data_IF_298430135269
#
_entry.id   IF_298430135269
#
_cell.length_a   1.000
_cell.length_b   1.000
_cell.length_c   1.000
_cell.angle_alpha   90.00
_cell.angle_beta   90.00
_cell.angle_gamma   90.00
#
_symmetry.space_group_name_H-M   'P 1'
#
loop_
_entity.id
_entity.type
_entity.pdbx_description
1 polymer ?
#
# COMPACT_ATOMS: atom_id res chain seq x y z
N UNK A 1 -3.55 -4.25 8.86
CA UNK A 1 -3.47 -3.57 10.23
C UNK A 1 -3.37 -2.17 9.75
N UNK A 2 -2.22 -1.44 9.27
CA UNK A 2 -1.99 -0.48 9.50
C UNK A 2 -2.98 0.83 8.66
N UNK A 3 -4.24 0.47 7.77
CA UNK A 3 -5.16 1.18 7.32
C UNK A 3 -6.27 1.84 8.56
N UNK A 4 -6.57 0.69 9.30
CA UNK A 4 -7.68 0.79 10.67
C UNK A 4 -6.88 1.83 11.56
N UNK A 5 -5.82 1.80 11.86
CA UNK A 5 -4.99 2.94 12.77
C UNK A 5 -5.14 4.19 11.97
N UNK A 6 -4.67 4.35 10.51
CA UNK A 6 -4.53 5.70 10.11
C UNK A 6 -6.34 5.98 9.51
N UNK A 7 -7.34 5.41 9.53
CA UNK A 7 -8.48 5.66 10.04
C UNK A 7 -9.19 6.18 10.83
N UNK A 8 -8.71 5.13 11.75
CA UNK A 8 -9.35 5.78 13.82
C UNK A 8 -8.29 7.29 14.06
N UNK A 9 -7.00 7.77 13.46
CA UNK A 9 -6.42 9.05 13.73
C UNK A 9 -7.31 10.15 12.56
N UNK A 10 -7.91 9.40 11.56
CA UNK A 10 -8.83 10.84 10.74
C UNK A 10 -10.24 10.68 11.87
N UNK A 11 -10.53 9.78 12.41
CA UNK A 11 -11.79 10.45 13.18
C UNK A 11 -11.57 11.14 14.26
N UNK A 12 -10.52 10.84 14.77
CA UNK A 12 -10.23 11.14 16.52
C UNK A 12 -8.46 11.41 16.30
N UNK A 13 -8.50 13.11 15.77
CA UNK A 13 -6.64 13.21 16.50
C UNK A 13 -6.09 12.94 16.81
N UNK A 14 -5.38 11.62 17.59
CA UNK A 14 -4.21 11.20 18.43
C UNK A 14 -3.62 11.72 18.49
N UNK A 15 -2.89 11.96 17.21
CA UNK A 15 -1.32 12.78 17.27
C UNK A 15 -1.55 14.07 16.49
N UNK A 16 -1.05 14.83 17.27
CA UNK A 16 -0.79 16.52 17.16
C UNK A 16 0.56 16.83 16.37
N UNK A 17 1.53 15.87 15.92
CA UNK A 17 2.96 16.01 16.01
C UNK A 17 2.69 15.34 14.43
N UNK A 18 3.04 16.38 13.54
CA UNK A 18 3.56 15.79 12.11
C UNK A 18 4.42 14.92 11.99
N UNK A 19 5.68 15.38 12.84
CA UNK A 19 7.18 14.25 12.67
C UNK A 19 7.05 12.98 12.72
N UNK A 20 5.86 12.67 13.63
CA UNK A 20 5.66 11.04 13.65
C UNK A 20 4.75 10.71 12.93
N UNK A 21 3.87 11.59 11.88
CA UNK A 21 2.84 10.85 10.57
C UNK A 21 4.25 10.72 10.04
N UNK A 22 4.93 11.60 9.34
CA UNK A 22 6.22 11.75 8.40
C UNK A 22 7.23 10.15 8.65
N UNK A 23 7.85 10.08 9.95
CA UNK A 23 8.03 8.98 9.97
C UNK A 23 7.09 7.52 9.75
N UNK A 24 6.33 7.94 10.03
CA UNK A 24 4.90 6.55 10.00
C UNK A 24 4.57 6.45 8.77
N UNK A 25 4.90 7.13 7.61
CA UNK A 25 4.81 7.14 5.92
C UNK A 25 5.94 6.25 5.53
N UNK A 26 7.31 7.16 6.38
CA UNK A 26 8.60 6.66 5.27
C UNK A 26 9.10 5.11 5.67
N UNK A 27 8.22 4.72 7.14
CA UNK A 27 8.42 3.56 7.66
C UNK A 27 7.95 2.58 6.80
N UNK A 28 6.62 2.68 6.17
CA UNK A 28 5.56 1.76 5.57
C UNK A 28 5.99 1.48 4.12
N UNK A 29 6.55 3.01 3.86
CA UNK A 29 7.67 3.01 2.10
C UNK A 29 8.06 2.46 1.92
N UNK A 30 9.46 2.66 2.83
CA UNK A 30 10.59 1.08 3.11
C UNK A 30 10.06 -0.48 3.05
N UNK A 31 9.00 -0.34 4.06
CA UNK A 31 8.74 -1.91 4.31
C UNK A 31 7.67 -2.48 2.62
N UNK A 32 7.09 -1.50 2.22
CA UNK A 32 6.68 -1.90 1.14
C UNK A 32 7.50 -2.36 -0.29
N UNK A 33 8.31 -1.20 -0.49
CA UNK A 33 9.60 -1.28 -1.29
C UNK A 33 10.29 -2.86 -1.16
N UNK A 34 10.72 -3.21 0.04
CA UNK A 34 11.36 -3.61 0.67
C UNK A 34 10.99 -5.32 -0.27
N UNK A 35 9.70 -5.61 0.47
CA UNK A 35 8.49 -6.49 0.36
C UNK A 35 9.12 -6.66 -1.39
N UNK A 36 8.38 -5.58 -2.15
CA UNK A 36 8.76 -5.31 -4.17
C UNK A 36 9.57 -6.19 -4.46
N UNK A 37 11.08 -6.08 -4.18
CA UNK A 37 12.24 -6.27 -4.79
C UNK A 37 12.36 -7.52 -4.27
N UNK A 38 12.12 -8.21 -2.96
CA UNK A 38 12.01 -9.35 -2.29
C UNK A 38 11.04 -10.71 -3.09
N UNK A 39 10.00 -9.94 -3.81
CA UNK A 39 9.18 -10.86 -4.56
C UNK A 39 9.74 -10.83 -5.53
N UNK A 40 10.21 -10.11 -6.16
CA UNK A 40 10.43 -10.03 -7.82
C UNK A 40 12.24 -10.70 -7.85
N UNK A 41 12.95 -10.71 -6.75
CA UNK A 41 14.34 -11.26 -6.40
C UNK A 41 13.52 -12.79 -6.61
N UNK A 42 12.81 -13.55 -5.57
CA UNK A 42 12.70 -14.29 -5.50
C UNK A 42 11.75 -15.14 -7.08
N UNK A 43 11.00 -14.32 -7.21
CA UNK A 43 10.11 -14.87 -8.55
C UNK A 43 11.92 -15.13 -10.05
N UNK A 44 12.80 -14.32 -9.94
CA UNK A 44 13.94 -14.58 -10.79
C UNK A 44 14.45 -15.64 -10.33
N UNK A 45 14.58 -16.43 -8.67
CA UNK A 45 15.74 -17.08 -8.43
C UNK A 45 15.15 -18.95 -7.87
N UNK A 46 13.33 -18.98 -7.98
CA UNK A 46 12.87 -20.03 -8.15
C UNK A 46 12.18 -20.39 -9.15
N UNK A 47 11.90 -19.67 -9.89
CA UNK A 47 10.99 -19.65 -11.48
C UNK A 47 12.38 -20.36 -12.64
N UNK A 48 11.49 -21.25 -13.46
CA UNK A 48 11.89 -21.46 -14.51
C UNK A 48 12.36 -20.95 -15.48
N UNK A 49 12.83 -20.42 -16.51
CA UNK A 49 13.24 -19.59 -17.18
C UNK A 49 12.21 -19.40 -18.19
N UNK A 50 11.32 -20.82 -18.63
CA UNK A 50 10.58 -20.56 -19.93
C UNK A 50 9.09 -19.72 -19.08
N UNK A 51 9.10 -19.68 -17.74
CA UNK A 51 8.42 -19.12 -17.08
C UNK A 51 8.17 -17.74 -16.36
N UNK A 52 9.79 -17.40 -16.27
CA UNK A 52 10.10 -16.22 -15.49
C UNK A 52 9.13 -14.75 -16.02
N UNK A 53 9.14 -14.64 -17.44
CA UNK A 53 8.81 -14.02 -17.77
C UNK A 53 7.70 -13.13 -17.65
N UNK A 54 6.64 -14.46 -17.38
CA UNK A 54 5.17 -14.73 -17.39
C UNK A 54 5.14 -14.18 -15.85
N UNK A 55 5.34 -14.83 -15.14
CA UNK A 55 5.27 -14.80 -13.91
C UNK A 55 5.74 -13.78 -12.71
N UNK A 56 6.77 -12.56 -14.02
CA UNK A 56 7.10 -11.30 -13.07
C UNK A 56 5.78 -10.80 -13.97
N UNK A 57 5.53 -10.39 -15.17
CA UNK A 57 4.75 -9.88 -15.64
C UNK A 57 3.36 -9.89 -15.09
N UNK A 58 2.98 -10.84 -14.54
CA UNK A 58 1.21 -11.32 -13.96
C UNK A 58 1.66 -10.66 -12.43
N UNK A 59 3.01 -10.99 -11.72
CA UNK A 59 3.28 -9.80 -10.50
C UNK A 59 2.91 -8.60 -10.79
N UNK A 60 4.11 -8.09 -11.73
CA UNK A 60 3.63 -6.03 -12.01
C UNK A 60 1.80 -5.90 -12.15
N UNK A 61 1.38 -7.25 -13.12
CA UNK A 61 0.04 -6.57 -13.36
C UNK A 61 -0.98 -6.60 -12.09
N UNK A 62 -0.71 -7.51 -11.00
CA UNK A 62 -1.48 -7.86 -10.14
C UNK A 62 -1.07 -6.75 -8.72
N UNK A 63 0.00 -5.57 -9.09
CA UNK A 63 0.78 -4.72 -8.05
C UNK A 63 -0.33 -3.70 -8.39
N UNK A 64 -0.13 -3.38 -9.73
CA UNK A 64 -0.68 -2.17 -10.34
C UNK A 64 -1.95 -2.20 -10.41
N UNK A 65 -2.57 -3.25 -10.41
CA UNK A 65 -4.36 -3.13 -10.07
C UNK A 65 -4.40 -3.47 -8.96
N UNK A 66 -3.94 -3.74 -7.80
CA UNK A 66 -4.20 -3.47 -6.46
C UNK A 66 -3.93 -1.99 -6.18
N UNK A 67 -3.15 -1.06 -6.75
CA UNK A 67 -3.21 0.20 -6.74
C UNK A 67 -3.81 1.38 -6.86
N UNK A 68 -4.67 0.44 -8.52
CA UNK A 68 -5.27 1.06 -8.98
C UNK A 68 -6.89 1.65 -8.55
N UNK A 69 -7.07 -0.12 -8.10
CA UNK A 69 -7.99 -0.43 -6.75
C UNK A 69 -8.59 0.64 -5.53
N UNK A 70 -7.40 0.44 -4.91
CA UNK A 70 -7.32 1.15 -3.97
C UNK A 70 -6.96 2.58 -4.07
N UNK A 71 -6.89 3.35 -5.12
CA UNK A 71 -6.76 4.63 -5.42
C UNK A 71 -8.51 5.18 -5.73
N UNK A 72 -9.45 4.58 -6.64
CA UNK A 72 -10.47 4.02 -7.02
C UNK A 72 -11.58 3.84 -5.44
N UNK A 73 -10.88 2.75 -4.31
CA UNK A 73 -11.91 3.09 -3.18
C UNK A 73 -11.34 4.49 -2.38
N UNK A 74 -10.43 5.36 -2.24
CA UNK A 74 -9.97 6.12 -1.78
C UNK A 74 -11.06 7.44 -1.90
N UNK A 75 -11.57 7.44 -3.01
CA UNK A 75 -12.57 9.01 -3.20
C UNK A 75 -14.20 8.23 -2.66
N UNK A 76 -14.87 7.21 -2.84
CA UNK A 76 -15.89 7.03 -2.04
C UNK A 76 -15.59 7.14 -0.28
N UNK A 77 -14.44 6.45 0.37
CA UNK A 77 -14.12 6.88 1.48
C UNK A 77 -13.65 8.05 1.95
N UNK A 78 -13.11 8.68 1.22
CA UNK A 78 -12.95 10.26 1.38
C UNK A 78 -14.34 10.93 1.87
N UNK A 79 -15.23 10.49 0.61
CA UNK A 79 -17.15 11.25 0.54
C UNK A 79 -17.58 11.05 2.09
N UNK A 80 -17.21 9.38 2.38
CA UNK A 80 -17.88 8.76 3.34
C UNK A 80 -17.36 9.92 4.72
N UNK A 81 -16.40 9.94 5.28
CA UNK A 81 -15.55 10.68 5.76
C UNK A 81 -16.16 12.01 6.08
N UNK A 82 -15.87 12.77 5.31
CA UNK A 82 -16.41 13.92 4.88
C UNK A 82 -18.09 14.20 5.17
N UNK A 83 -18.71 13.24 5.10
CA UNK A 83 -20.26 13.82 5.70
C UNK A 83 -20.47 12.79 6.87
N UNK A 84 -19.61 12.14 7.56
CA UNK A 84 -19.41 11.90 8.87
C UNK A 84 -18.91 12.90 10.11
N UNK A 85 -17.81 13.31 9.44
CA UNK A 85 -17.37 14.88 10.27
C UNK A 85 -18.09 16.00 10.37
N UNK A 86 -18.78 16.23 9.49
CA UNK A 86 -19.98 17.75 9.24
C UNK A 86 -21.59 17.27 9.78
#
# INVERSE_FOLDING_TARGET
MNFGICLLQTIKPFMPSIWLMFTFILYEGILGGLSYVNTFHRIITETEPAHKEYSMAVAAFADGLGITAAGLLSVPLHNTLCRLLN
#
